data_IF_058298122006
#
_entry.id   IF_058298122006
#
_cell.length_a   1.000
_cell.length_b   1.000
_cell.length_c   1.000
_cell.angle_alpha   90.00
_cell.angle_beta   90.00
_cell.angle_gamma   90.00
#
_symmetry.space_group_name_H-M   'P 1'
#
loop_
_entity.id
_entity.type
_entity.pdbx_description
1 polymer ?
#
# COMPACT_ATOMS: atom_id res chain seq x y z
N UNK A 1 -9.83 -5.46 4.95
CA UNK A 1 -10.57 -6.28 3.91
C UNK A 1 -10.17 -7.70 4.01
N UNK A 2 -11.28 -8.29 3.36
CA UNK A 2 -11.17 -9.99 3.77
C UNK A 2 -9.85 -10.36 3.29
N UNK A 3 -9.33 -10.14 1.90
CA UNK A 3 -7.68 -10.29 1.74
C UNK A 3 -6.37 -9.84 3.00
N UNK A 4 -6.14 -8.78 3.14
CA UNK A 4 -5.55 -8.47 4.38
C UNK A 4 -6.15 -9.43 5.71
N UNK A 5 -7.61 -9.21 6.02
CA UNK A 5 -7.51 -10.17 7.30
C UNK A 5 -7.14 -11.72 7.16
N UNK A 6 -7.58 -12.27 6.60
CA UNK A 6 -6.93 -13.50 6.42
C UNK A 6 -5.54 -14.20 5.85
N UNK A 7 -5.03 -13.19 5.55
CA UNK A 7 -3.48 -12.63 5.80
C UNK A 7 -2.84 -13.14 7.00
N UNK A 8 -3.86 -11.92 7.45
CA UNK A 8 -3.50 -11.57 9.42
C UNK A 8 -3.72 -12.62 10.39
N UNK A 9 -4.62 -13.36 9.49
CA UNK A 9 -5.09 -14.61 10.70
C UNK A 9 -6.48 -14.21 10.77
N UNK A 10 -6.77 -12.78 10.81
CA UNK A 10 -7.99 -12.47 11.74
C UNK A 10 -9.03 -12.89 10.88
N UNK A 11 -9.29 -13.25 9.79
CA UNK A 11 -10.62 -13.79 9.10
C UNK A 11 -9.90 -15.74 8.95
N UNK A 12 -9.45 -16.05 9.74
CA UNK A 12 -8.94 -17.61 9.72
C UNK A 12 -10.15 -18.85 10.40
N UNK A 13 -9.50 -20.23 9.94
CA UNK A 13 -10.02 -21.09 10.12
C UNK A 13 -11.07 -20.93 11.64
N UNK A 14 -10.82 -20.31 12.85
CA UNK A 14 -10.80 -20.76 13.93
C UNK A 14 -11.80 -19.40 14.57
N UNK A 15 -11.61 -18.46 14.01
CA UNK A 15 -12.51 -16.96 13.35
C UNK A 15 -13.98 -17.51 13.20
N UNK A 16 -13.72 -18.17 11.91
CA UNK A 16 -15.08 -18.45 11.02
C UNK A 16 -15.75 -19.69 12.04
N UNK A 17 -14.98 -20.58 12.31
CA UNK A 17 -15.64 -21.47 13.34
C UNK A 17 -16.13 -21.29 14.42
N UNK A 18 -15.55 -20.29 15.72
CA UNK A 18 -15.73 -19.31 16.27
C UNK A 18 -17.29 -18.44 16.05
N UNK A 19 -17.43 -18.04 14.83
CA UNK A 19 -18.39 -16.89 14.87
C UNK A 19 -19.75 -18.29 14.13
N UNK A 20 -19.51 -19.27 13.79
CA UNK A 20 -20.69 -20.45 13.32
C UNK A 20 -21.16 -20.70 14.82
N UNK A 21 -20.48 -21.06 15.37
CA UNK A 21 -21.19 -21.96 16.87
C UNK A 21 -21.62 -19.91 17.63
N UNK A 22 -21.27 -19.42 17.85
CA UNK A 22 -21.81 -17.84 18.26
C UNK A 22 -23.72 -17.96 17.77
N UNK A 23 -23.43 -17.58 16.61
CA UNK A 23 -24.27 -17.16 15.20
C UNK A 23 -25.38 -18.25 15.80
N UNK A 24 -25.04 -19.79 15.94
CA UNK A 24 -26.21 -20.36 16.31
C UNK A 24 -26.15 -21.00 14.79
N UNK A 25 -26.03 -21.40 13.66
CA UNK A 25 -26.24 -20.83 12.34
C UNK A 25 -25.90 -22.21 12.23
N UNK A 26 -25.87 -23.65 12.66
CA UNK A 26 -25.87 -25.10 12.82
C UNK A 26 -27.38 -25.71 13.20
N UNK A 27 -28.14 -24.54 13.88
CA UNK A 27 -29.56 -24.88 13.96
C UNK A 27 -30.31 -24.01 13.22
N UNK A 28 -29.87 -23.33 12.51
CA UNK A 28 -31.12 -22.48 11.32
C UNK A 28 -30.78 -23.44 9.72
N UNK A 29 -30.11 -23.91 9.56
CA UNK A 29 -29.74 -24.21 8.04
C UNK A 29 -29.62 -25.97 8.38
N UNK A 30 -30.13 -26.80 7.18
CA UNK A 30 -29.70 -27.98 7.45
C UNK A 30 -28.66 -28.50 6.47
N UNK A 31 -28.45 -27.94 5.31
CA UNK A 31 -27.43 -28.26 3.66
C UNK A 31 -26.02 -27.96 4.57
N UNK A 32 -25.99 -27.53 5.58
CA UNK A 32 -24.65 -27.49 5.87
C UNK A 32 -23.17 -26.34 5.03
N UNK A 33 -23.77 -25.69 3.96
CA UNK A 33 -22.87 -25.21 2.94
C UNK A 33 -22.97 -24.03 3.66
N UNK A 34 -21.49 -23.22 3.50
CA UNK A 34 -20.77 -21.95 3.36
C UNK A 34 -20.65 -21.45 2.23
N UNK A 35 -20.77 -20.66 1.40
CA UNK A 35 -19.98 -19.74 0.62
C UNK A 35 -18.88 -18.43 1.34
N UNK A 36 -18.40 -18.62 1.42
CA UNK A 36 -16.82 -17.72 1.42
C UNK A 36 -16.20 -17.27 0.18
N UNK A 37 -16.22 -15.65 0.78
CA UNK A 37 -15.21 -15.00 -0.34
C UNK A 37 -14.65 -15.32 -0.92
N UNK A 38 -14.10 -15.73 -2.24
CA UNK A 38 -12.53 -16.15 -2.95
C UNK A 38 -10.98 -15.90 -2.06
N UNK A 39 -11.31 -14.63 -1.87
CA UNK A 39 -10.08 -13.17 -1.18
C UNK A 39 -10.17 -14.24 0.08
N UNK A 40 -10.49 -15.08 1.06
CA UNK A 40 -10.83 -15.47 2.36
C UNK A 40 -10.06 -16.62 1.90
N UNK A 41 -9.89 -17.96 1.05
CA UNK A 41 -8.58 -18.74 0.53
C UNK A 41 -7.51 -18.61 1.65
N UNK A 42 -6.60 -17.56 1.65
CA UNK A 42 -5.23 -17.85 2.23
C UNK A 42 -5.37 -18.30 3.95
N UNK A 43 -6.49 -17.78 4.38
CA UNK A 43 -6.57 -17.37 5.56
C UNK A 43 -7.41 -18.54 6.50
N UNK A 44 -8.40 -19.44 5.87
CA UNK A 44 -9.40 -20.54 5.92
C UNK A 44 -9.00 -21.95 4.96
N UNK A 45 -8.90 -22.72 6.12
CA UNK A 45 -8.90 -24.56 6.02
C UNK A 45 -9.92 -24.75 5.28
N UNK A 46 -10.87 -25.21 4.70
CA UNK A 46 -11.73 -25.52 4.26
C UNK A 46 -11.71 -27.03 4.71
N UNK A 47 -10.63 -27.92 4.64
CA UNK A 47 -10.98 -29.26 4.88
C UNK A 47 -10.98 -29.20 6.31
N UNK A 48 -10.31 -28.66 7.49
CA UNK A 48 -10.63 -28.21 8.73
C UNK A 48 -11.97 -27.86 9.10
N UNK A 49 -12.75 -27.05 8.82
CA UNK A 49 -14.15 -26.47 8.55
C UNK A 49 -14.76 -27.51 8.44
N UNK A 50 -14.72 -28.40 7.55
CA UNK A 50 -15.29 -29.84 7.14
C UNK A 50 -14.83 -30.88 8.31
N UNK A 51 -14.24 -30.94 8.33
CA UNK A 51 -13.73 -32.16 9.66
C UNK A 51 -14.03 -32.10 10.62
N UNK A 52 -13.88 -30.78 11.48
CA UNK A 52 -14.69 -30.32 12.81
C UNK A 52 -15.69 -30.19 12.94
N UNK A 53 -16.39 -29.36 11.96
CA UNK A 53 -17.75 -28.76 12.22
C UNK A 53 -18.91 -29.33 10.61
N UNK A 54 -18.51 -30.19 10.40
CA UNK A 54 -19.68 -30.39 9.45
C UNK A 54 -20.05 -29.36 8.31
N UNK A 55 -19.70 -28.18 8.11
CA UNK A 55 -19.63 -27.24 7.30
C UNK A 55 -18.91 -27.86 6.05
N UNK A 56 -19.31 -27.47 4.91
CA UNK A 56 -18.81 -27.91 3.32
C UNK A 56 -18.41 -25.85 2.92
N UNK A 57 -17.35 -26.04 2.43
CA UNK A 57 -16.84 -24.50 2.37
C UNK A 57 -17.10 -24.36 0.84
N UNK A 58 -17.32 -23.60 0.41
CA UNK A 58 -17.64 -23.29 -1.31
C UNK A 58 -16.87 -22.13 -1.76
N UNK A 59 -16.19 -21.74 -2.07
CA UNK A 59 -15.56 -20.47 -2.42
C UNK A 59 -16.21 -19.69 -3.23
N UNK A 60 -17.09 -18.65 -3.12
CA UNK A 60 -17.51 -17.81 -4.06
C UNK A 60 -16.75 -16.94 -4.51
N UNK A 61 -17.71 -15.95 -5.87
CA UNK A 61 -16.70 -15.02 -6.41
C UNK A 61 -15.77 -14.07 -5.18
N UNK A 62 -14.94 -13.23 -6.22
CA UNK A 62 -13.73 -11.81 -5.31
C UNK A 62 -14.80 -10.95 -5.19
N UNK A 63 -15.94 -10.44 -6.26
CA UNK A 63 -16.79 -9.33 -5.92
C UNK A 63 -18.41 -10.13 -4.96
N UNK A 64 -18.98 -9.31 -3.91
CA UNK A 64 -20.30 -9.75 -3.62
C UNK A 64 -21.40 -9.24 -4.29
N UNK A 65 -21.57 -8.20 -5.92
CA UNK A 65 -22.03 -7.91 -6.81
C UNK A 65 -22.10 -9.22 -7.71
N UNK A 66 -21.26 -10.10 -7.77
CA UNK A 66 -21.54 -11.69 -8.63
C UNK A 66 -22.11 -12.70 -8.08
N UNK A 67 -22.50 -12.72 -6.57
CA UNK A 67 -23.25 -13.09 -5.99
C UNK A 67 -24.67 -13.81 -6.50
N UNK A 68 -25.61 -12.94 -6.99
CA UNK A 68 -26.81 -13.89 -8.11
C UNK A 68 -26.66 -14.62 -9.30
N UNK A 69 -25.74 -13.84 -10.01
CA UNK A 69 -24.80 -14.77 -11.34
C UNK A 69 -24.25 -16.00 -10.73
N UNK A 70 -23.68 -16.09 -9.55
CA UNK A 70 -22.88 -17.47 -9.23
C UNK A 70 -24.13 -18.56 -8.39
N UNK A 71 -25.01 -18.09 -7.93
CA UNK A 71 -25.91 -18.71 -7.53
C UNK A 71 -26.87 -19.16 -8.66
N UNK A 72 -27.03 -18.70 -9.35
CA UNK A 72 -27.94 -19.02 -11.21
C UNK A 72 -27.07 -19.86 -11.03
N UNK A 73 -25.82 -20.04 -11.57
CA UNK A 73 -24.69 -20.85 -12.02
C UNK A 73 -24.59 -22.28 -11.20
N UNK A 74 -25.85 -22.19 -10.36
CA UNK A 74 -25.22 -23.73 -9.49
C UNK A 74 -23.88 -23.71 -8.48
N UNK A 75 -23.50 -22.64 -7.74
CA UNK A 75 -22.35 -22.50 -6.65
C UNK A 75 -21.39 -22.56 -7.72
N UNK A 76 -21.03 -22.11 -8.99
CA UNK A 76 -19.97 -22.46 -9.92
C UNK A 76 -19.11 -21.04 -10.39
N UNK A 77 -18.06 -20.63 -9.42
CA UNK A 77 -17.49 -19.39 -10.29
C UNK A 77 -16.74 -19.54 -11.57
N UNK A 78 -17.51 -18.21 -12.19
CA UNK A 78 -16.62 -18.41 -13.49
C UNK A 78 -15.38 -17.66 -13.23
N UNK A 79 -14.54 -17.87 -14.57
CA UNK A 79 -13.12 -17.43 -14.43
C UNK A 79 -12.76 -16.21 -14.65
N UNK A 80 -14.12 -14.83 -14.60
CA UNK A 80 -14.32 -14.03 -14.67
C UNK A 80 -14.37 -13.23 -13.22
N UNK A 81 -15.27 -14.12 -12.20
CA UNK A 81 -15.46 -13.85 -11.10
C UNK A 81 -14.36 -14.15 -10.04
N UNK A 82 -13.12 -14.73 -10.45
CA UNK A 82 -12.28 -15.30 -9.85
C UNK A 82 -10.66 -14.45 -10.30
N UNK A 83 -10.84 -13.23 -10.59
CA UNK A 83 -10.18 -12.42 -11.13
C UNK A 83 -10.32 -10.71 -10.68
N UNK A 84 -8.86 -10.36 -9.87
CA UNK A 84 -9.17 -8.70 -9.12
C UNK A 84 -8.59 -8.26 -10.98
N UNK A 85 -9.05 -7.17 -11.52
CA UNK A 85 -8.72 -6.41 -12.37
C UNK A 85 -7.68 -5.50 -12.04
N UNK A 86 -7.31 -4.93 -11.00
CA UNK A 86 -6.49 -3.77 -10.26
C UNK A 86 -6.50 -2.84 -11.34
N UNK A 87 -7.56 -2.50 -11.75
CA UNK A 87 -7.94 -0.77 -12.41
C UNK A 87 -7.46 0.52 -11.95
N UNK A 88 -7.37 1.28 -12.30
CA UNK A 88 -6.60 2.68 -11.61
C UNK A 88 -7.28 2.53 -10.53
N UNK A 89 -8.72 3.10 -10.60
CA UNK A 89 -10.12 2.94 -9.75
C UNK A 89 -9.50 2.02 -8.50
N UNK A 90 -9.60 1.05 -8.61
CA UNK A 90 -9.06 0.04 -7.87
C UNK A 90 -7.37 0.06 -7.54
N UNK A 91 -6.42 1.25 -7.46
CA UNK A 91 -5.56 1.10 -7.34
C UNK A 91 -5.51 2.58 -5.91
N UNK A 92 -6.20 3.50 -7.02
CA UNK A 92 -6.55 5.02 -6.11
C UNK A 92 -7.17 4.48 -4.59
N UNK A 93 -8.05 3.41 -4.80
CA UNK A 93 -8.79 3.32 -3.55
C UNK A 93 -7.78 2.72 -2.39
N UNK A 94 -6.91 2.31 -3.08
CA UNK A 94 -5.83 1.46 -1.69
C UNK A 94 -4.76 3.12 -1.09
N UNK A 95 -4.67 4.38 -1.72
CA UNK A 95 -3.99 5.42 -1.82
C UNK A 95 -4.44 6.28 -0.19
N UNK A 96 -5.61 6.65 -0.09
CA UNK A 96 -6.00 7.30 1.71
C UNK A 96 -4.89 6.78 2.97
N UNK A 97 -5.15 4.79 2.54
CA UNK A 97 -4.86 3.92 3.73
C UNK A 97 -3.00 4.19 3.94
N UNK A 98 -2.72 4.30 3.04
CA UNK A 98 -1.32 4.31 2.61
C UNK A 98 -0.33 6.13 3.01
N UNK A 99 -1.57 7.15 2.48
CA UNK A 99 -1.29 8.40 2.95
C UNK A 99 -1.43 8.58 4.07
N UNK A 100 -2.58 8.01 4.88
CA UNK A 100 -2.83 8.07 6.73
C UNK A 100 -1.81 7.11 7.28
N UNK A 101 -0.79 6.60 6.79
CA UNK A 101 0.06 5.70 7.44
C UNK A 101 1.15 6.58 7.58
N UNK A 102 1.58 7.06 6.25
CA UNK A 102 3.18 8.02 5.90
C UNK A 102 2.95 9.27 6.43
N UNK A 103 1.61 9.96 6.79
CA UNK A 103 1.54 11.51 7.19
C UNK A 103 1.68 11.13 8.95
N UNK A 104 1.60 9.71 9.56
CA UNK A 104 1.94 9.96 11.30
C UNK A 104 3.45 9.93 11.17
N UNK A 105 4.10 9.55 10.36
CA UNK A 105 5.73 9.69 10.47
C UNK A 105 6.30 10.99 9.91
N UNK A 106 5.74 11.10 8.75
CA UNK A 106 5.86 12.47 8.19
C UNK A 106 5.57 13.88 8.65
N UNK A 107 4.96 13.89 9.33
CA UNK A 107 3.70 15.21 10.16
C UNK A 107 5.28 15.41 11.16
N UNK A 108 6.02 14.46 11.70
CA UNK A 108 6.83 14.54 12.61
C UNK A 108 8.25 15.10 12.13
N UNK A 109 8.92 14.02 11.14
CA UNK A 109 10.08 14.38 10.24
C UNK A 109 9.80 15.98 9.82
N UNK A 110 8.37 16.50 9.16
CA UNK A 110 8.69 17.56 8.74
C UNK A 110 8.33 18.37 9.66
N UNK A 111 8.19 18.89 11.13
CA UNK A 111 8.38 19.94 12.15
C UNK A 111 9.99 19.66 12.55
N UNK A 112 10.20 18.48 12.18
CA UNK A 112 11.87 18.22 12.80
C UNK A 112 12.69 18.91 11.90
N UNK A 113 12.57 18.53 10.58
CA UNK A 113 13.69 19.67 9.35
C UNK A 113 13.25 21.13 9.53
N UNK A 114 11.34 21.00 9.82
CA UNK A 114 11.58 22.38 9.99
C UNK A 114 12.17 23.71 10.73
N UNK A 115 12.20 22.94 11.99
CA UNK A 115 13.10 23.48 13.14
C UNK A 115 14.50 23.36 12.99
N UNK A 116 14.94 22.32 12.26
CA UNK A 116 16.53 22.16 12.18
C UNK A 116 16.74 22.77 11.24
N UNK A 117 16.34 23.36 10.28
CA UNK A 117 16.28 24.27 9.02
C UNK A 117 16.51 25.52 9.32
N UNK A 118 16.12 26.32 10.97
CA UNK A 118 16.32 27.62 11.67
C UNK A 118 17.64 27.47 11.52
N UNK A 119 18.61 26.76 11.82
CA UNK A 119 20.22 26.61 12.56
C UNK A 119 20.93 26.71 11.32
N UNK A 120 22.31 27.38 11.66
CA UNK A 120 23.02 27.18 10.71
C UNK A 120 23.60 28.14 9.49
N UNK A 121 21.81 28.72 8.92
CA UNK A 121 21.74 29.54 8.21
C UNK A 121 22.44 30.87 8.42
N UNK A 122 22.06 31.77 6.84
CA UNK A 122 22.85 32.69 6.91
C UNK A 122 22.64 33.81 7.71
N UNK A 123 20.93 33.85 7.55
CA UNK A 123 20.03 34.99 8.54
C UNK A 123 19.66 34.34 9.94
N UNK A 124 18.63 34.85 10.50
CA UNK A 124 17.87 35.05 11.44
C UNK A 124 17.29 33.37 11.69
N UNK A 125 16.78 32.86 12.69
CA UNK A 125 16.18 31.97 13.08
C UNK A 125 15.22 31.59 12.11
N UNK A 126 14.27 32.35 12.60
CA UNK A 126 12.67 32.33 11.89
C UNK A 126 13.24 32.29 10.09
N UNK A 127 13.90 33.36 9.31
CA UNK A 127 13.79 33.31 7.77
C UNK A 127 14.41 32.34 7.50
N UNK A 128 15.45 31.13 8.43
CA UNK A 128 16.32 30.55 7.64
C UNK A 128 15.16 29.18 7.79
N UNK A 129 14.38 28.96 9.12
CA UNK A 129 13.45 28.37 9.14
C UNK A 129 12.20 28.13 8.23
N UNK A 130 11.83 29.22 7.47
CA UNK A 130 10.78 29.42 6.42
C UNK A 130 11.20 29.69 5.72
N UNK A 131 12.73 29.49 4.99
CA UNK A 131 13.25 29.00 3.72
C UNK A 131 13.53 27.85 3.62
N UNK A 132 14.48 27.05 4.69
CA UNK A 132 15.39 25.53 4.42
C UNK A 132 14.27 24.74 5.09
N UNK A 133 13.99 25.37 6.30
CA UNK A 133 12.72 24.63 7.01
C UNK A 133 11.43 23.90 6.17
N UNK A 134 10.79 25.23 5.71
CA UNK A 134 9.87 24.93 4.71
C UNK A 134 9.69 24.15 3.57
N UNK A 135 10.98 24.28 3.14
CA UNK A 135 11.11 23.51 1.76
C UNK A 135 11.55 22.43 2.12
N UNK A 136 12.77 21.95 3.11
CA UNK A 136 12.51 20.49 3.76
C UNK A 136 11.38 19.83 4.04
N UNK A 137 10.01 20.41 4.56
CA UNK A 137 8.80 20.11 4.29
C UNK A 137 7.78 20.02 3.59
N UNK A 138 7.90 20.48 2.48
CA UNK A 138 7.25 20.77 1.10
C UNK A 138 8.14 19.38 0.18
N UNK A 139 9.59 19.50 0.46
CA UNK A 139 10.06 18.05 0.04
C UNK A 139 10.01 16.64 0.51
N UNK A 140 9.72 16.21 1.59
CA UNK A 140 9.37 15.35 2.36
C UNK A 140 7.64 15.09 1.68
N UNK A 141 7.09 15.97 1.97
CA UNK A 141 5.47 15.85 0.93
C UNK A 141 5.39 15.50 -0.56
N UNK A 142 6.36 16.14 -1.38
CA UNK A 142 6.74 15.59 -2.36
C UNK A 142 6.95 14.30 -2.69
N UNK A 143 8.06 14.19 -2.00
CA UNK A 143 8.45 12.23 -1.74
C UNK A 143 7.32 11.33 -1.04
N UNK A 144 6.29 11.68 -0.34
CA UNK A 144 5.41 10.74 -0.29
C UNK A 144 4.14 11.08 -1.25
N UNK A 145 3.95 12.47 -1.88
CA UNK A 145 2.99 12.32 -2.71
C UNK A 145 3.26 11.29 -4.35
N UNK A 146 4.48 11.74 -4.51
CA UNK A 146 5.33 10.69 -5.47
C UNK A 146 5.21 9.63 -5.41
N UNK A 147 5.61 8.70 -4.14
CA UNK A 147 5.98 7.35 -3.61
C UNK A 147 4.35 6.54 -3.37
N UNK A 148 3.70 7.39 -2.59
CA UNK A 148 2.27 7.17 -2.25
C UNK A 148 1.02 7.36 -3.18
N UNK A 149 0.99 8.20 -4.08
CA UNK A 149 -0.16 8.83 -4.57
C UNK A 149 0.11 8.23 -6.51
N UNK A 150 1.54 8.72 -6.82
CA UNK A 150 2.08 9.18 -8.22
C UNK A 150 2.45 7.60 -8.72
N UNK A 151 3.02 6.50 -8.21
CA UNK A 151 3.59 5.30 -8.23
C UNK A 151 2.25 4.48 -8.45
N UNK A 152 1.42 4.26 -7.90
CA UNK A 152 0.21 3.79 -7.84
C UNK A 152 -0.71 3.97 -8.76
N UNK A 153 -0.53 5.26 -9.36
CA UNK A 153 -1.25 6.21 -10.45
C UNK A 153 -0.51 5.24 -12.14
N UNK A 154 0.64 5.55 -11.90
CA UNK A 154 1.69 5.32 -13.04
C UNK A 154 2.13 3.37 -13.18
N UNK A 155 1.79 3.26 -11.99
CA UNK A 155 2.72 1.48 -11.65
C UNK A 155 2.53 0.58 -13.07
N UNK A 156 1.94 0.56 -14.31
CA UNK A 156 1.90 -0.47 -15.37
C UNK A 156 2.66 0.49 -16.59
N UNK A 157 3.12 1.67 -16.19
CA UNK A 157 3.98 2.54 -16.73
C UNK A 157 5.75 2.63 -16.50
N UNK A 158 5.35 2.44 -15.06
CA UNK A 158 6.53 2.68 -14.59
C UNK A 158 7.92 1.61 -15.01
N UNK A 159 8.91 1.29 -15.18
CA UNK A 159 10.06 0.39 -15.55
C UNK A 159 10.16 -0.11 -14.50
N UNK A 160 11.00 -1.74 -14.55
CA UNK A 160 11.28 -1.99 -13.57
C UNK A 160 10.30 -3.51 -12.97
N UNK A 161 10.54 -4.52 -12.23
CA UNK A 161 9.35 -5.46 -11.42
C UNK A 161 9.23 -4.93 -9.78
N UNK A 162 10.01 -4.46 -9.24
CA UNK A 162 10.58 -4.22 -7.61
C UNK A 162 9.59 -2.82 -8.04
N UNK A 163 8.86 -2.68 -6.55
CA UNK A 163 8.01 -1.29 -6.39
C UNK A 163 8.75 -0.37 -5.71
N UNK A 164 9.96 -0.37 -5.23
CA UNK A 164 11.21 0.23 -4.76
C UNK A 164 11.73 1.06 -5.86
N UNK A 165 11.81 0.07 -6.98
CA UNK A 165 12.69 1.24 -8.28
C UNK A 165 11.66 1.79 -8.86
N UNK A 166 9.83 1.28 -9.00
CA UNK A 166 9.28 2.03 -9.36
C UNK A 166 8.97 3.30 -8.74
N UNK A 167 9.16 3.43 -7.51
CA UNK A 167 8.94 4.81 -6.05
C UNK A 167 10.42 5.54 -6.46
N UNK A 168 11.50 4.87 -7.02
CA UNK A 168 12.41 5.61 -6.88
C UNK A 168 12.35 6.16 -8.45
N UNK A 169 12.21 5.45 -9.16
CA UNK A 169 11.64 6.60 -10.42
C UNK A 169 10.63 7.53 -10.42
N UNK A 170 9.38 7.03 -9.53
CA UNK A 170 8.87 8.53 -10.20
C UNK A 170 9.36 9.40 -8.76
N UNK A 171 10.02 9.18 -7.87
CA UNK A 171 10.82 9.82 -7.01
C UNK A 171 12.13 11.26 -7.36
N UNK A 172 12.79 10.14 -8.36
CA UNK A 172 14.14 10.90 -9.00
C UNK A 172 13.48 12.40 -9.91
N UNK A 173 11.60 11.59 -10.72
CA UNK A 173 11.44 12.98 -10.99
C UNK A 173 10.73 14.05 -10.25
N UNK A 174 10.44 13.50 -9.33
CA UNK A 174 10.30 14.65 -7.75
C UNK A 174 11.37 15.59 -7.61
N UNK A 175 12.49 14.59 -7.58
CA UNK A 175 13.31 15.39 -7.20
C UNK A 175 13.82 16.92 -7.84
N UNK A 176 14.06 16.06 -9.08
CA UNK A 176 14.25 16.90 -10.31
C UNK A 176 13.64 18.64 -10.18
N UNK A 177 12.51 18.06 -10.41
CA UNK A 177 11.18 19.25 -10.62
C UNK A 177 11.51 19.98 -9.34
N UNK A 178 11.71 19.26 -8.20
CA UNK A 178 12.13 20.67 -7.06
C UNK A 178 13.28 20.97 -6.64
N UNK A 179 14.04 20.53 -7.34
CA UNK A 179 15.56 21.09 -7.71
C UNK A 179 15.28 22.70 -8.39
N UNK A 180 14.69 21.92 -9.59
CA UNK A 180 14.54 23.02 -10.83
C UNK A 180 13.62 24.22 -10.05
N UNK A 181 13.04 24.34 -9.35
CA UNK A 181 11.95 25.12 -8.53
C UNK A 181 12.82 25.49 -7.49
N UNK A 182 13.43 25.19 -6.82
CA UNK A 182 14.43 25.82 -5.76
C UNK A 182 15.86 26.53 -6.55
N UNK A 183 16.04 25.66 -7.90
CA UNK A 183 17.60 26.97 -8.15
C UNK A 183 18.62 27.04 -7.32
N UNK A 184 18.93 25.62 -6.58
CA UNK A 184 20.24 25.86 -5.95
C UNK A 184 21.69 26.63 -6.71
N UNK A 185 22.43 27.36 -6.02
CA UNK A 185 23.57 27.75 -6.43
C UNK A 185 24.96 26.55 -5.86
N UNK A 186 24.76 25.59 -7.73
CA UNK A 186 25.92 24.64 -7.94
C UNK A 186 27.34 25.25 -8.11
N UNK A 187 27.77 26.67 -7.50
CA UNK A 187 28.56 26.77 -8.00
C UNK A 187 29.78 26.80 -6.39
N UNK A 188 29.11 26.94 -5.76
CA UNK A 188 29.55 26.37 -4.32
C UNK A 188 29.25 25.37 -3.45
N UNK A 189 30.46 24.47 -3.32
CA UNK A 189 30.02 23.39 -2.22
C UNK A 189 28.71 23.14 -1.25
N UNK A 190 28.26 24.40 -0.74
CA UNK A 190 26.99 24.09 0.22
C UNK A 190 25.42 23.87 -0.48
N UNK A 191 25.44 24.72 -1.62
CA UNK A 191 24.20 24.52 -2.73
C UNK A 191 24.40 23.03 -3.42
N UNK A 192 25.77 22.57 -3.97
CA UNK A 192 25.99 20.87 -4.19
C UNK A 192 25.54 19.70 -3.52
N UNK A 193 25.71 19.82 -2.25
CA UNK A 193 25.65 19.13 -1.12
C UNK A 193 24.55 19.09 -0.71
N UNK A 194 23.28 20.64 -0.71
CA UNK A 194 22.12 20.55 -0.69
C UNK A 194 21.32 19.88 -2.02
N UNK A 195 21.77 20.15 -3.16
CA UNK A 195 21.08 19.38 -4.24
C UNK A 195 21.22 18.04 -4.37
N UNK A 196 22.37 17.25 -3.78
CA UNK A 196 22.42 15.93 -4.01
C UNK A 196 21.72 15.76 -2.74
N UNK A 197 21.60 15.62 -1.55
CA UNK A 197 20.93 15.84 -0.21
C UNK A 197 18.97 15.11 -1.09
N UNK A 198 18.70 16.47 -1.24
CA UNK A 198 17.85 16.11 -1.92
C UNK A 198 17.49 14.95 -3.13
N UNK A 199 18.20 15.65 -3.32
CA UNK A 199 18.47 14.26 -4.71
C UNK A 199 18.39 12.52 -4.52
N UNK A 200 18.73 12.20 -3.38
CA UNK A 200 18.82 11.10 -2.63
C UNK A 200 17.68 11.02 -1.46
N UNK A 201 17.41 11.68 -0.85
CA UNK A 201 16.86 11.54 0.02
C UNK A 201 14.98 11.26 -0.15
N UNK A 202 14.76 12.13 -1.42
CA UNK A 202 13.31 12.35 -2.13
C UNK A 202 12.96 11.02 -2.94
N UNK A 203 13.92 10.38 -3.72
CA UNK A 203 13.72 8.86 -4.43
C UNK A 203 13.51 7.86 -3.60
N UNK A 204 14.68 8.19 -2.03
CA UNK A 204 14.89 7.24 -0.81
C UNK A 204 13.33 6.59 -0.24
N UNK A 205 12.98 7.98 0.07
CA UNK A 205 11.44 7.82 0.68
C UNK A 205 10.33 7.54 -0.18
N UNK A 206 10.58 7.87 -1.28
CA UNK A 206 9.21 7.43 -2.67
C UNK A 206 9.61 5.92 -3.02
N UNK A 207 10.54 5.36 -2.86
CA UNK A 207 11.06 3.86 -2.91
C UNK A 207 10.23 3.46 -1.99
N UNK A 208 10.99 3.59 -0.72
CA UNK A 208 9.96 3.21 -0.03
C UNK A 208 8.80 3.06 0.46
N UNK A 209 7.86 4.37 0.56
CA UNK A 209 6.39 4.75 0.28
C UNK A 209 5.89 3.41 -0.97
N UNK A 210 6.40 3.66 -1.96
CA UNK A 210 6.13 2.72 -2.97
C UNK A 210 6.15 1.16 -2.88
N UNK A 211 7.19 0.71 -2.12
CA UNK A 211 6.93 -0.85 -1.43
C UNK A 211 6.40 -1.33 -0.74
N UNK A 212 5.51 -0.11 -0.12
CA UNK A 212 4.22 -0.85 0.99
C UNK A 212 3.10 -1.35 -0.29
N UNK A 213 3.14 -0.46 -0.95
CA UNK A 213 2.54 -1.18 -2.15
C UNK A 213 2.45 -2.80 -2.60
N UNK A 214 3.60 -3.44 -2.26
CA UNK A 214 3.70 -4.67 -2.74
C UNK A 214 2.68 -5.87 -2.12
N UNK A 215 1.90 -5.41 -0.85
CA UNK A 215 1.19 -6.37 0.00
C UNK A 215 -0.31 -6.07 -0.71
N UNK A 216 -0.47 -5.08 -1.37
CA UNK A 216 -1.79 -4.65 -1.82
C UNK A 216 -2.34 -4.77 -3.45
N UNK A 217 -1.00 -5.22 -4.34
CA UNK A 217 -1.37 -5.58 -5.73
C UNK A 217 -1.39 -7.05 -6.30
N UNK A 218 -1.70 -7.14 -7.28
CA UNK A 218 -2.07 -8.26 -7.60
C UNK A 218 -0.44 -8.85 -8.53
N UNK A 219 0.52 -7.71 -8.57
CA UNK A 219 1.67 -8.00 -9.08
C UNK A 219 3.06 -8.89 -8.48
N UNK A 220 2.80 -9.04 -7.58
CA UNK A 220 3.95 -9.02 -6.35
C UNK A 220 3.24 -10.86 -5.91
N UNK A 221 4.18 -11.56 -5.56
CA UNK A 221 3.83 -13.00 -4.78
C UNK A 221 5.40 -13.00 -3.23
N UNK A 222 4.56 -13.61 -2.59
CA UNK A 222 5.22 -13.48 -1.17
C UNK A 222 7.13 -13.63 -1.13
N UNK A 223 7.38 -14.59 -2.01
CA UNK A 223 8.87 -15.03 -2.15
C UNK A 223 9.47 -13.57 -3.01
N UNK A 224 9.01 -13.08 -4.46
CA UNK A 224 9.04 -12.09 -4.74
C UNK A 224 9.36 -10.91 -3.82
N UNK A 225 8.26 -9.95 -2.94
CA UNK A 225 8.49 -9.30 -1.97
C UNK A 225 9.79 -9.80 -0.82
N UNK A 226 10.04 -11.04 -0.22
CA UNK A 226 10.77 -11.25 0.60
C UNK A 226 12.52 -11.31 -0.32
N UNK A 227 12.85 -11.08 -1.25
CA UNK A 227 13.68 -10.67 -2.37
C UNK A 227 14.05 -9.02 -2.36
N UNK A 228 12.75 -8.30 -2.67
CA UNK A 228 12.61 -7.36 -2.26
C UNK A 228 13.30 -6.71 -1.23
N UNK A 229 12.85 -6.86 -0.23
CA UNK A 229 12.96 -5.96 1.44
C UNK A 229 14.59 -6.74 1.73
N UNK A 230 15.58 -7.62 1.19
CA UNK A 230 16.46 -7.94 0.97
C UNK A 230 17.48 -7.18 0.50
N UNK A 231 17.14 -6.48 -0.86
CA UNK A 231 17.55 -5.91 -1.66
C UNK A 231 17.96 -4.26 -1.15
#
# INVERSE_FOLDING_TARGET
NVWCAAGKGTFGTEELVRRIRVSGLDRVVTHRELILPQLSGPGVAAHLVKKFFGFKVKYGPIRASDLPDYLEAGLTATPKMRVKTFTLRERIALVPIELVAAFKAAILLMLLFFLLGGLGGPEGYWANAMNYGLFAAVAILMAIISGAVVTPILLPLLPGRAFSLKGCTTGVVAAFVLLIMRNPDLTFWPGRLDALSWLLLIPALAAYLAMNFTGASTYTSLSGVKKEMRI
#
